data_IF_229682586102
#
_entry.id   IF_229682586102
#
_cell.length_a   1.000
_cell.length_b   1.000
_cell.length_c   1.000
_cell.angle_alpha   90.00
_cell.angle_beta   90.00
_cell.angle_gamma   90.00
#
_symmetry.space_group_name_H-M   'P 1'
#
loop_
_entity.id
_entity.type
_entity.pdbx_description
1 polymer ?
#
# COMPACT_ATOMS: atom_id res chain seq x y z
N UNK A 1 -1.00 52.89 -40.11
CA UNK A 1 -2.04 52.56 -38.95
C UNK A 1 -2.42 50.82 -38.94
N UNK A 2 -2.87 50.41 -40.00
CA UNK A 2 -3.87 48.84 -40.12
C UNK A 2 -2.95 48.41 -39.69
N UNK A 3 -1.50 48.32 -40.43
CA UNK A 3 -0.03 46.91 -40.43
C UNK A 3 -0.36 46.58 -38.84
N UNK A 4 -0.08 48.06 -37.82
CA UNK A 4 0.49 48.22 -36.69
C UNK A 4 -0.56 47.41 -35.65
N UNK A 5 -2.11 47.40 -35.79
CA UNK A 5 -3.25 46.94 -35.46
C UNK A 5 -3.43 45.38 -35.62
N UNK A 6 -3.08 44.90 -37.02
CA UNK A 6 -3.09 43.98 -37.16
C UNK A 6 -1.83 43.06 -37.03
N UNK A 7 -0.80 43.58 -36.09
CA UNK A 7 0.63 42.73 -35.63
C UNK A 7 -0.15 43.23 -34.04
N UNK A 8 -0.78 43.73 -33.88
CA UNK A 8 -1.11 43.75 -32.43
C UNK A 8 -1.98 42.61 -32.28
N UNK A 9 -3.09 42.68 -32.82
CA UNK A 9 -3.87 42.19 -32.86
C UNK A 9 -3.47 40.19 -33.02
N UNK A 10 -2.56 39.74 -33.89
CA UNK A 10 -1.75 38.04 -33.96
C UNK A 10 -1.28 37.99 -32.70
N UNK A 11 -0.50 39.17 -32.08
CA UNK A 11 0.54 38.92 -30.76
C UNK A 11 -0.41 38.59 -29.66
N UNK A 12 -2.22 39.12 -29.41
CA UNK A 12 -2.56 38.95 -28.02
C UNK A 12 -3.58 37.22 -29.00
N UNK A 13 -3.50 36.85 -29.45
CA UNK A 13 -4.67 35.51 -30.22
C UNK A 13 -3.32 34.42 -30.03
N UNK A 14 -2.28 35.05 -29.96
CA UNK A 14 -0.40 33.75 -29.81
C UNK A 14 -0.94 33.63 -28.18
N UNK A 15 -0.82 34.91 -27.49
CA UNK A 15 -0.92 34.81 -25.80
C UNK A 15 -2.02 33.95 -25.30
N UNK A 16 -3.36 34.46 -25.92
CA UNK A 16 -4.10 33.71 -25.35
C UNK A 16 -4.15 31.92 -25.89
N UNK A 17 -3.67 31.49 -26.93
CA UNK A 17 -3.94 30.07 -27.09
C UNK A 17 -1.95 29.68 -26.65
N UNK A 18 -1.44 30.21 -25.74
CA UNK A 18 -0.18 29.76 -25.45
C UNK A 18 -1.19 29.17 -23.72
N UNK A 19 -1.95 30.41 -23.29
CA UNK A 19 -2.50 30.58 -21.97
C UNK A 19 -3.53 29.62 -22.06
N UNK A 20 -4.22 28.68 -23.22
CA UNK A 20 -5.20 27.37 -23.01
C UNK A 20 -4.55 26.52 -23.19
N UNK A 21 -3.11 26.17 -23.99
CA UNK A 21 -2.20 25.36 -23.92
C UNK A 21 -1.78 24.82 -22.70
N UNK A 22 -1.40 26.08 -21.77
CA UNK A 22 -0.74 26.02 -20.47
C UNK A 22 -2.00 25.43 -19.41
N UNK A 23 -2.95 25.71 -19.77
CA UNK A 23 -4.28 25.70 -18.85
C UNK A 23 -4.59 23.99 -19.52
N UNK A 24 -4.57 23.67 -20.38
CA UNK A 24 -4.56 22.13 -20.78
C UNK A 24 -3.67 21.44 -20.32
N UNK A 25 -2.29 21.46 -20.26
CA UNK A 25 -1.21 20.93 -19.26
C UNK A 25 -1.18 20.84 -18.03
N UNK A 26 -1.98 21.75 -17.25
CA UNK A 26 -1.96 21.63 -15.78
C UNK A 26 -2.86 20.56 -15.82
N UNK A 27 -4.44 20.80 -16.20
CA UNK A 27 -5.61 20.14 -16.20
C UNK A 27 -4.94 18.69 -16.81
N UNK A 28 -3.97 18.28 -17.35
CA UNK A 28 -3.96 16.99 -17.55
C UNK A 28 -2.59 16.38 -16.85
N UNK A 29 -2.01 17.17 -15.79
CA UNK A 29 -0.93 17.47 -14.89
C UNK A 29 -1.83 16.68 -13.58
N UNK A 30 -2.62 17.07 -13.52
CA UNK A 30 -3.62 17.35 -12.35
C UNK A 30 -4.53 15.91 -12.68
N UNK A 31 -4.39 14.63 -13.12
CA UNK A 31 -5.41 13.61 -13.29
C UNK A 31 -3.90 12.16 -13.22
N UNK A 32 -2.86 12.49 -12.38
CA UNK A 32 -2.11 11.25 -12.20
C UNK A 32 -2.07 11.19 -10.69
N UNK A 33 -3.25 11.05 -9.91
CA UNK A 33 -2.95 10.46 -8.87
C UNK A 33 -3.95 9.23 -8.66
N UNK A 34 -3.57 8.48 -8.90
CA UNK A 34 -3.49 6.58 -8.84
C UNK A 34 -2.99 6.34 -7.35
N UNK A 35 -3.65 6.34 -6.21
CA UNK A 35 -3.67 5.99 -5.14
C UNK A 35 -3.22 4.19 -5.27
N UNK A 36 -2.68 3.48 -6.17
CA UNK A 36 -2.24 1.96 -5.91
C UNK A 36 -1.60 2.08 -4.55
N UNK A 37 -2.64 2.10 -3.42
CA UNK A 37 -2.12 0.97 -2.37
C UNK A 37 -2.08 -0.47 -2.33
N UNK A 38 -0.79 -1.17 -2.95
CA UNK A 38 -1.20 -2.71 -3.18
C UNK A 38 -2.41 -3.58 -1.70
N UNK A 39 -3.16 -4.26 -2.09
CA UNK A 39 -3.35 -4.63 -1.34
C UNK A 39 -2.76 -5.40 -0.29
N UNK A 40 -2.67 -4.80 0.81
CA UNK A 40 -1.62 -5.62 1.32
C UNK A 40 -2.54 -7.21 2.30
N UNK A 41 -2.02 -7.87 1.28
CA UNK A 41 -2.39 -9.35 1.39
C UNK A 41 -2.40 -10.16 2.54
N UNK A 42 -1.96 -10.66 3.79
CA UNK A 42 -1.63 -11.15 4.45
C UNK A 42 -1.87 -12.25 4.13
N UNK A 43 -0.04 -13.01 3.48
CA UNK A 43 -0.12 -14.77 3.10
C UNK A 43 0.34 -15.40 4.26
N UNK A 44 -0.35 -16.45 4.49
CA UNK A 44 -0.16 -17.68 5.73
C UNK A 44 0.65 -18.98 4.88
N UNK A 45 1.39 -19.63 5.51
CA UNK A 45 1.96 -21.03 4.84
C UNK A 45 0.89 -21.74 4.79
N UNK A 46 0.29 -22.98 4.08
CA UNK A 46 -0.72 -23.86 3.73
C UNK A 46 -0.85 -24.52 5.04
N UNK A 47 0.62 -24.76 5.88
CA UNK A 47 -0.12 -25.56 7.35
C UNK A 47 -0.61 -24.83 8.27
N UNK A 48 -0.97 -23.63 8.18
CA UNK A 48 -1.48 -22.59 9.26
C UNK A 48 -2.57 -22.34 8.68
N UNK A 49 -3.89 -22.86 9.25
CA UNK A 49 -4.93 -22.60 8.86
C UNK A 49 -6.02 -22.82 9.63
N UNK A 50 -7.42 -22.83 9.34
CA UNK A 50 -8.49 -23.30 10.26
C UNK A 50 -8.31 -25.06 10.64
N UNK A 51 -8.70 -25.27 11.81
CA UNK A 51 -9.16 -26.67 12.31
C UNK A 51 -7.28 -27.29 12.66
N UNK A 52 -6.60 -26.61 12.39
CA UNK A 52 -4.85 -27.16 12.46
C UNK A 52 -4.92 -27.14 14.02
N UNK A 53 -3.83 -27.95 14.24
CA UNK A 53 -4.09 -28.56 15.73
C UNK A 53 -1.95 -28.43 15.76
N UNK A 54 -2.03 -27.67 16.88
CA UNK A 54 -0.44 -27.37 17.64
C UNK A 54 0.03 -28.11 18.84
N UNK A 55 1.24 -28.67 18.75
CA UNK A 55 1.91 -29.27 19.53
C UNK A 55 1.76 -28.54 20.84
N UNK A 56 1.40 -29.40 21.84
CA UNK A 56 1.30 -29.26 23.12
C UNK A 56 2.89 -28.40 23.65
N UNK A 57 2.81 -27.99 25.37
CA UNK A 57 3.76 -28.00 26.19
C UNK A 57 4.84 -27.47 25.11
N UNK A 58 5.00 -26.22 23.92
CA UNK A 58 6.30 -26.31 23.51
C UNK A 58 5.77 -24.37 22.86
N UNK A 59 6.73 -24.10 22.00
CA UNK A 59 6.68 -22.26 21.84
C UNK A 59 6.48 -23.27 20.27
N UNK A 60 5.44 -22.62 19.58
CA UNK A 60 5.38 -22.53 18.60
C UNK A 60 5.34 -21.92 17.63
N UNK A 61 6.34 -21.54 16.80
CA UNK A 61 6.78 -20.55 15.55
C UNK A 61 5.20 -20.89 14.45
N UNK A 62 5.13 -19.35 14.42
CA UNK A 62 3.63 -19.09 13.72
C UNK A 62 5.01 -17.66 12.56
N UNK A 63 4.23 -17.83 11.53
CA UNK A 63 5.11 -17.11 10.25
C UNK A 63 4.46 -16.75 9.30
N UNK A 64 4.80 -16.13 8.19
CA UNK A 64 3.89 -15.66 7.13
C UNK A 64 4.62 -14.75 6.61
N UNK A 65 3.72 -14.08 5.30
CA UNK A 65 4.11 -12.68 4.43
C UNK A 65 3.06 -11.99 3.99
N UNK A 66 3.86 -10.48 4.69
CA UNK A 66 2.82 -9.40 4.17
C UNK A 66 3.55 -8.23 3.72
N UNK A 67 3.43 -6.88 3.65
CA UNK A 67 4.17 -5.67 3.44
C UNK A 67 5.41 -5.81 4.02
N UNK A 68 6.25 -5.59 3.57
CA UNK A 68 7.87 -5.12 4.57
C UNK A 68 6.96 -3.13 5.46
N UNK A 69 7.40 -3.61 6.50
CA UNK A 69 6.69 -2.05 7.31
C UNK A 69 5.48 -2.50 8.19
N UNK A 70 4.68 -3.23 7.67
CA UNK A 70 3.39 -3.62 8.15
C UNK A 70 3.77 -4.06 9.89
N UNK A 71 2.72 -4.33 10.91
CA UNK A 71 2.63 -4.74 11.82
C UNK A 71 1.41 -5.81 11.97
N UNK A 72 1.86 -7.40 11.90
CA UNK A 72 1.05 -8.21 12.43
C UNK A 72 0.57 -8.58 13.57
N UNK A 73 -0.59 -8.88 13.81
CA UNK A 73 -1.35 -9.04 15.01
C UNK A 73 -1.72 -10.72 15.28
N UNK A 74 -1.10 -11.45 15.82
CA UNK A 74 -1.82 -12.87 16.82
C UNK A 74 -2.13 -12.69 17.72
N UNK A 75 -3.50 -13.33 17.70
CA UNK A 75 -4.12 -13.41 19.12
C UNK A 75 -4.32 -14.94 18.98
N UNK A 76 -4.22 -15.47 19.87
CA UNK A 76 -4.08 -16.92 20.85
C UNK A 76 -4.35 -17.00 22.47
N UNK A 77 -5.74 -17.68 22.61
CA UNK A 77 -5.46 -17.86 23.31
C UNK A 77 -6.07 -16.90 24.85
N UNK A 78 -6.45 -15.25 24.21
CA UNK A 78 -6.66 -14.32 24.83
C UNK A 78 -5.14 -13.74 25.07
N UNK A 79 -3.92 -14.35 24.48
CA UNK A 79 -2.89 -13.29 24.08
C UNK A 79 -2.83 -12.32 22.65
N UNK A 80 -2.38 -11.61 22.96
CA UNK A 80 -2.22 -10.95 21.40
C UNK A 80 -0.69 -10.20 21.47
N UNK A 81 -0.14 -11.12 20.62
CA UNK A 81 1.39 -10.40 20.04
C UNK A 81 1.09 -10.00 19.04
N UNK A 82 2.12 -8.60 18.83
CA UNK A 82 2.21 -8.29 17.64
C UNK A 82 3.98 -8.49 16.88
N UNK A 83 3.69 -8.31 15.63
CA UNK A 83 5.12 -8.41 15.40
C UNK A 83 5.52 -7.95 14.10
N UNK A 84 6.72 -6.77 13.76
CA UNK A 84 6.81 -6.37 12.42
C UNK A 84 6.63 -7.19 11.39
N UNK A 85 6.68 -7.05 10.19
CA UNK A 85 7.30 -7.25 8.87
C UNK A 85 8.62 -6.94 8.48
N UNK A 86 9.55 -8.10 8.33
CA UNK A 86 10.75 -7.36 7.58
C UNK A 86 10.95 -7.42 6.48
N UNK A 87 11.61 -6.42 6.48
CA UNK A 87 12.09 -5.89 4.77
C UNK A 87 12.43 -6.81 3.50
N UNK A 88 12.31 -8.04 4.17
CA UNK A 88 11.90 -9.36 2.78
C UNK A 88 10.65 -9.79 2.51
N UNK A 89 9.71 -9.28 3.37
CA UNK A 89 8.50 -9.42 3.60
C UNK A 89 7.89 -10.54 4.62
N UNK A 90 8.88 -11.26 5.27
CA UNK A 90 8.50 -12.25 6.25
C UNK A 90 8.51 -11.72 7.54
N UNK A 91 7.24 -12.11 8.42
CA UNK A 91 7.17 -12.05 9.91
C UNK A 91 7.16 -13.51 10.37
N UNK A 92 7.46 -13.54 11.44
CA UNK A 92 7.54 -14.57 12.48
C UNK A 92 7.15 -14.23 14.18
N UNK A 93 6.75 -15.14 14.99
CA UNK A 93 6.45 -15.01 15.84
C UNK A 93 6.03 -16.22 16.78
N UNK A 94 6.72 -16.42 18.24
CA UNK A 94 6.67 -17.68 19.13
C UNK A 94 5.63 -17.39 20.10
N UNK A 95 4.88 -18.59 19.54
CA UNK A 95 3.57 -18.45 21.03
C UNK A 95 3.95 -19.56 21.76
N UNK A 96 3.61 -19.26 23.50
CA UNK A 96 3.95 -20.34 24.09
C UNK A 96 2.01 -21.03 23.83
N UNK A 97 2.39 -22.64 23.66
CA UNK A 97 0.69 -22.95 22.99
C UNK A 97 0.08 -23.66 24.50
N UNK A 98 0.49 -23.88 25.43
CA UNK A 98 0.68 -24.04 26.86
C UNK A 98 -0.43 -25.34 26.97
N UNK A 99 -0.86 -26.22 27.46
CA UNK A 99 -1.61 -27.28 27.52
C UNK A 99 -2.59 -27.80 26.66
N UNK A 100 -3.00 -28.61 26.59
CA UNK A 100 -4.52 -29.07 25.68
C UNK A 100 -5.82 -28.28 25.72
N UNK A 101 -6.17 -28.11 25.12
CA UNK A 101 -7.55 -27.21 25.50
C UNK A 101 -8.54 -27.87 24.79
N UNK A 102 -8.52 -29.62 24.98
CA UNK A 102 -9.41 -29.95 23.87
C UNK A 102 -10.98 -29.96 24.12
#
# INVERSE_FOLDING_TARGET
>A
MSVLLEATQLTMKKISIIFAFLGLIFLFSLNLGVDSNPEATLELPSIIGDRMVLQQQTDVNLWGWDKPGNTVTVKFRGQEVQTPVEVDGKWQVKIPSGEAGG
#
